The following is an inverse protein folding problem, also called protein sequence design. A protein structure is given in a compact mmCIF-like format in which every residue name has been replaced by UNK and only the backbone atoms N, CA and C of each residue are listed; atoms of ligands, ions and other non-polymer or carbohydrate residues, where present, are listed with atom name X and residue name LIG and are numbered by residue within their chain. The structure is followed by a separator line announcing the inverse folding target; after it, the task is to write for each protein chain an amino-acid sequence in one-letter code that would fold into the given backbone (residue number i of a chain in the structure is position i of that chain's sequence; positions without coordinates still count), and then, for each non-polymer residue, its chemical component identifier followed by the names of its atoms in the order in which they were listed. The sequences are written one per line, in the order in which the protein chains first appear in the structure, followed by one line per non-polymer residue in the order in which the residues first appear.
data_IF_699167240824
#
_entry.id   IF_699167240824
#
_cell.length_a   1.000
_cell.length_b   1.000
_cell.length_c   1.000
_cell.angle_alpha   90.00
_cell.angle_beta   90.00
_cell.angle_gamma   90.00
#
_symmetry.space_group_name_H-M   'P 1'
#
loop_
_entity.id
_entity.type
_entity.pdbx_description
1 polymer ?
#
# COMPACT_ATOMS: atom_id res chain seq x y z
N UNK A 1 2.91 -9.55 -5.45
CA UNK A 1 3.89 -10.76 -4.67
C UNK A 1 4.62 -10.68 -6.20
N UNK A 2 5.79 -10.67 -6.23
CA UNK A 2 6.73 -11.69 -7.48
C UNK A 2 6.43 -13.31 -7.56
N UNK A 3 5.32 -13.95 -8.16
CA UNK A 3 5.37 -15.27 -8.27
C UNK A 3 6.58 -15.82 -8.90
N UNK A 4 7.91 -16.32 -8.33
CA UNK A 4 8.74 -17.06 -8.99
C UNK A 4 8.19 -18.57 -9.36
N UNK A 5 8.24 -18.76 -10.15
CA UNK A 5 7.48 -20.01 -10.56
C UNK A 5 9.29 -21.07 -11.17
N UNK A 6 9.43 -22.03 -11.04
CA UNK A 6 10.66 -22.94 -11.15
C UNK A 6 10.04 -24.34 -11.34
N UNK A 7 10.68 -24.93 -12.37
CA UNK A 7 10.40 -26.48 -13.09
C UNK A 7 12.22 -26.81 -13.11
N UNK A 8 12.01 -27.63 -11.85
CA UNK A 8 13.46 -28.42 -11.59
C UNK A 8 13.40 -29.91 -11.60
N UNK A 9 14.58 -30.27 -12.48
CA UNK A 9 14.64 -31.53 -12.57
C UNK A 9 15.90 -32.15 -11.35
N UNK A 10 15.25 -32.66 -10.41
CA UNK A 10 16.09 -33.64 -9.50
C UNK A 10 15.60 -34.94 -9.06
N UNK A 11 16.70 -35.87 -8.79
CA UNK A 11 16.09 -37.33 -8.54
C UNK A 11 15.40 -37.88 -9.52
N UNK A 12 15.90 -37.53 -11.08
CA UNK A 12 15.24 -38.54 -11.44
C UNK A 12 13.66 -38.07 -12.18
N UNK A 13 12.90 -37.34 -11.44
CA UNK A 13 11.50 -36.51 -11.62
C UNK A 13 11.74 -34.70 -11.90
N UNK A 14 10.72 -34.41 -12.01
CA UNK A 14 10.86 -32.95 -12.57
C UNK A 14 9.90 -32.40 -11.19
N UNK A 15 10.20 -31.05 -10.79
CA UNK A 15 9.36 -30.52 -9.67
C UNK A 15 8.96 -29.42 -10.37
N UNK A 16 7.79 -29.16 -10.07
CA UNK A 16 6.96 -27.79 -9.95
C UNK A 16 7.37 -26.74 -8.65
N UNK A 17 7.67 -25.87 -8.50
CA UNK A 17 7.81 -24.76 -7.65
C UNK A 17 7.09 -23.19 -7.66
N UNK A 18 6.43 -23.01 -7.13
CA UNK A 18 6.05 -21.55 -6.95
C UNK A 18 6.29 -20.57 -5.67
N UNK A 19 6.87 -19.18 -5.76
CA UNK A 19 7.42 -19.42 -4.43
C UNK A 19 8.52 -19.50 -3.86
N UNK A 20 8.89 -21.29 -3.82
CA UNK A 20 9.76 -21.99 -3.49
C UNK A 20 8.94 -23.15 -2.44
N UNK A 21 7.58 -23.15 -2.67
CA UNK A 21 6.64 -24.25 -2.45
C UNK A 21 6.62 -24.81 -3.39
N UNK A 22 6.93 -26.45 -3.35
CA UNK A 22 6.49 -27.66 -4.64
C UNK A 22 4.92 -27.32 -4.52
N UNK A 23 4.90 -27.33 -5.47
CA UNK A 23 2.76 -27.76 -6.03
C UNK A 23 2.64 -28.84 -6.58
N UNK A 24 3.79 -29.56 -7.55
CA UNK A 24 3.89 -30.99 -7.93
C UNK A 24 4.94 -31.51 -8.42
N UNK A 25 5.27 -33.09 -8.63
CA UNK A 25 5.79 -33.40 -9.42
C UNK A 25 5.08 -34.45 -10.16
N UNK A 26 6.56 -34.27 -11.44
CA UNK A 26 6.27 -35.52 -12.74
C UNK A 26 7.44 -36.18 -13.01
N UNK A 27 7.08 -37.61 -13.86
CA UNK A 27 8.24 -38.08 -14.17
C UNK A 27 8.40 -37.91 -15.69
N UNK A 28 7.07 -37.83 -16.69
CA UNK A 28 7.30 -36.98 -17.67
C UNK A 28 7.86 -35.67 -17.76
N UNK A 29 8.63 -34.85 -18.68
CA UNK A 29 9.00 -33.93 -19.21
C UNK A 29 7.93 -32.99 -19.96
N UNK A 30 7.20 -33.51 -21.04
CA UNK A 30 6.40 -32.62 -21.49
C UNK A 30 5.28 -32.33 -20.57
N UNK A 31 4.27 -33.58 -19.82
CA UNK A 31 3.88 -32.58 -18.51
C UNK A 31 4.29 -32.04 -17.75
N UNK A 32 5.58 -31.99 -17.54
CA UNK A 32 5.70 -31.03 -16.85
C UNK A 32 5.93 -29.53 -17.53
N UNK A 33 6.35 -30.03 -18.72
CA UNK A 33 6.19 -28.38 -19.07
C UNK A 33 4.85 -27.55 -19.28
N UNK A 34 3.88 -28.68 -19.72
CA UNK A 34 2.34 -28.39 -20.17
C UNK A 34 2.30 -27.71 -18.68
N UNK A 35 2.19 -28.48 -17.85
CA UNK A 35 1.72 -27.65 -16.28
C UNK A 35 2.74 -26.56 -15.58
N UNK A 36 3.64 -26.19 -16.12
CA UNK A 36 4.39 -25.37 -16.42
C UNK A 36 3.73 -24.01 -16.79
N UNK A 37 3.78 -24.24 -18.19
CA UNK A 37 3.12 -23.07 -19.02
C UNK A 37 1.44 -22.62 -18.80
N UNK A 38 1.20 -23.90 -18.46
CA UNK A 38 -0.56 -23.68 -17.63
C UNK A 38 -0.50 -22.60 -16.28
N UNK A 39 0.88 -22.93 -15.22
CA UNK A 39 0.62 -22.27 -14.13
C UNK A 39 0.87 -20.76 -14.69
N UNK A 40 1.80 -20.25 -15.48
CA UNK A 40 2.09 -18.72 -15.99
C UNK A 40 1.06 -18.66 -16.12
N UNK A 41 0.10 -18.72 -17.54
CA UNK A 41 -0.95 -18.47 -17.28
C UNK A 41 -1.69 -18.16 -16.38
N UNK A 42 -2.08 -19.08 -15.38
CA UNK A 42 -2.99 -19.05 -14.19
C UNK A 42 -2.55 -17.90 -13.47
N UNK A 43 -1.02 -17.87 -13.10
CA UNK A 43 -0.57 -16.47 -12.39
C UNK A 43 -1.03 -14.93 -13.17
N UNK A 44 -0.67 -15.05 -14.43
CA UNK A 44 -0.61 -13.58 -15.60
C UNK A 44 -1.89 -13.42 -15.05
N UNK A 45 -3.29 -14.21 -15.41
CA UNK A 45 -4.57 -13.82 -15.77
C UNK A 45 -4.84 -13.67 -14.20
N UNK A 46 -4.29 -14.17 -13.29
CA UNK A 46 -4.81 -13.58 -11.52
C UNK A 46 -3.92 -12.18 -11.54
N UNK A 47 -2.95 -11.83 -11.69
CA UNK A 47 -2.30 -10.67 -12.14
C UNK A 47 -3.36 -9.78 -12.34
N UNK A 48 -3.96 -9.82 -13.76
CA UNK A 48 -4.70 -9.00 -14.53
C UNK A 48 -6.25 -9.03 -13.98
N UNK A 49 -6.94 -9.57 -13.91
CA UNK A 49 -7.98 -9.73 -12.90
C UNK A 49 -7.78 -8.70 -11.92
N UNK A 50 -6.62 -8.78 -11.14
CA UNK A 50 -6.40 -8.09 -9.78
C UNK A 50 -6.19 -6.78 -9.91
N UNK A 51 -5.47 -6.65 -10.98
CA UNK A 51 -5.43 -5.08 -11.22
C UNK A 51 -6.69 -4.35 -12.02
N UNK A 52 -7.31 -5.15 -12.77
CA UNK A 52 -8.95 -4.75 -12.85
C UNK A 52 -9.38 -3.97 -11.54
N UNK A 53 -9.79 -5.43 -10.87
CA UNK A 53 -10.25 -5.11 -9.66
C UNK A 53 -9.36 -3.23 -9.03
N UNK A 54 -8.41 -3.43 -9.04
CA UNK A 54 -8.00 -2.34 -8.45
C UNK A 54 -8.17 -1.28 -9.06
N UNK A 55 -8.33 -1.55 -10.16
CA UNK A 55 -8.53 -0.09 -11.33
C UNK A 55 -10.17 0.43 -10.68
N UNK A 56 -11.22 -0.34 -10.66
CA UNK A 56 -12.64 -0.20 -10.49
C UNK A 56 -12.61 0.70 -9.68
N UNK A 57 -11.88 -0.50 -8.29
CA UNK A 57 -12.32 0.92 -6.94
C UNK A 57 -11.98 2.28 -7.00
N UNK A 58 -10.95 2.87 -7.97
CA UNK A 58 -10.17 4.16 -8.03
C UNK A 58 -10.74 5.18 -9.59
N UNK A 59 -11.36 3.94 -10.53
CA UNK A 59 -11.64 5.01 -12.04
C UNK A 59 -12.55 5.91 -11.75
N UNK A 60 -13.02 6.62 -10.53
CA UNK A 60 -13.99 7.42 -10.09
C UNK A 60 -12.68 8.66 -10.06
N UNK A 61 -11.90 8.33 -10.03
CA UNK A 61 -10.82 9.28 -9.69
C UNK A 61 -9.68 10.10 -11.19
N UNK A 62 -10.68 8.93 -12.20
CA UNK A 62 -9.66 9.47 -13.28
C UNK A 62 -9.71 11.25 -13.95
N UNK A 63 -11.08 11.59 -13.75
CA UNK A 63 -11.40 13.08 -14.18
C UNK A 63 -10.55 13.81 -12.86
N UNK A 64 -10.49 13.70 -12.13
CA UNK A 64 -10.00 14.42 -10.93
C UNK A 64 -8.19 14.37 -11.31
N UNK A 65 -7.44 13.87 -12.14
CA UNK A 65 -6.20 13.48 -12.72
C UNK A 65 -5.32 12.30 -11.98
N UNK A 66 -6.21 11.06 -11.93
CA UNK A 66 -5.32 10.06 -11.69
C UNK A 66 -5.41 9.83 -13.29
N UNK A 67 -3.93 9.13 -13.62
CA UNK A 67 -3.17 8.73 -14.44
C UNK A 67 -2.90 7.06 -14.17
N UNK A 68 -3.14 6.64 -15.64
CA UNK A 68 -2.97 4.60 -15.22
C UNK A 68 -2.03 4.41 -16.49
N UNK A 69 -1.66 3.26 -16.11
CA UNK A 69 -0.18 2.99 -17.08
C UNK A 69 -0.40 1.34 -16.69
N UNK A 70 -1.27 1.15 -17.98
CA UNK A 70 -1.23 -0.23 -17.91
C UNK A 70 -0.28 -1.61 -18.67
N UNK A 71 0.91 -1.31 -18.82
CA UNK A 71 2.02 -1.81 -19.47
C UNK A 71 2.63 -1.92 -17.98
N UNK A 72 2.93 -1.10 -16.88
CA UNK A 72 3.40 -1.25 -15.80
C UNK A 72 2.79 -1.49 -14.45
N UNK A 73 1.42 -1.29 -14.94
CA UNK A 73 0.62 -2.11 -13.83
C UNK A 73 0.44 -1.22 -12.42
N UNK A 74 0.84 0.61 -12.67
CA UNK A 74 0.75 1.50 -11.76
C UNK A 74 0.04 2.65 -12.14
N UNK A 75 -0.42 3.59 -11.31
CA UNK A 75 -1.02 4.48 -11.64
C UNK A 75 -0.49 5.71 -10.29
N UNK A 76 -0.82 6.84 -10.85
CA UNK A 76 0.04 8.32 -10.47
C UNK A 76 -1.27 9.41 -10.37
N UNK A 77 -1.21 9.93 -9.22
CA UNK A 77 -1.96 11.03 -8.83
C UNK A 77 -1.22 12.53 -7.92
N UNK A 78 -0.97 13.43 -8.65
CA UNK A 78 -0.55 14.71 -8.13
C UNK A 78 0.71 14.03 -7.50
N UNK A 79 1.83 13.36 -8.14
CA UNK A 79 3.38 12.50 -7.41
C UNK A 79 2.99 11.80 -6.92
N UNK A 80 1.50 11.05 -6.21
CA UNK A 80 1.66 10.12 -5.50
C UNK A 80 1.63 8.47 -6.37
N UNK A 81 2.50 8.15 -6.50
CA UNK A 81 2.45 6.71 -7.49
C UNK A 81 2.25 5.51 -6.86
N UNK A 82 1.66 4.85 -7.26
CA UNK A 82 1.32 3.44 -6.66
C UNK A 82 2.06 2.39 -7.44
N UNK A 83 2.31 1.19 -7.24
CA UNK A 83 2.80 0.17 -8.56
C UNK A 83 2.07 -1.13 -7.93
N UNK A 84 1.42 -2.35 -8.66
CA UNK A 84 1.12 -3.63 -8.45
C UNK A 84 1.90 -4.49 -8.02
N UNK A 85 3.07 -4.66 -8.72
CA UNK A 85 3.83 -6.04 -8.97
C UNK A 85 4.53 -5.75 -6.83
N UNK A 86 4.68 -4.41 -6.45
CA UNK A 86 5.55 -4.40 -5.21
C UNK A 86 4.72 -3.88 -4.18
N UNK A 87 3.15 -4.16 -4.63
CA UNK A 87 2.27 -3.21 -3.68
C UNK A 87 2.96 -1.94 -3.09
N UNK A 88 3.73 -0.71 -3.55
CA UNK A 88 4.45 0.01 -2.75
C UNK A 88 3.26 1.41 -3.68
N UNK A 89 3.57 2.40 -2.78
CA UNK A 89 3.15 4.05 -3.13
C UNK A 89 4.51 4.28 -2.97
N UNK A 90 4.56 5.37 -3.59
CA UNK A 90 5.95 6.51 -3.31
C UNK A 90 4.97 7.98 -3.63
N UNK A 91 5.69 8.80 -3.08
CA UNK A 91 5.66 10.33 -3.36
C UNK A 91 6.29 10.77 -4.08
N UNK A 92 6.59 11.73 -5.50
CA UNK A 92 7.50 12.31 -6.26
C UNK A 92 7.58 13.98 -5.58
N UNK A 93 8.68 14.31 -4.94
CA UNK A 93 8.36 15.65 -4.58
C UNK A 93 10.03 15.95 -4.72
N UNK A 94 9.99 17.03 -5.46
CA UNK A 94 11.21 18.09 -5.71
C UNK A 94 12.54 17.23 -6.17
N UNK A 95 12.43 15.90 -7.17
CA UNK A 95 13.58 15.16 -7.24
C UNK A 95 14.04 13.78 -6.17
N UNK A 96 13.06 13.84 -5.38
CA UNK A 96 13.01 13.22 -4.01
C UNK A 96 12.01 11.75 -4.52
N UNK A 97 12.16 10.81 -4.16
CA UNK A 97 11.24 9.80 -3.91
C UNK A 97 10.80 9.07 -2.45
N UNK A 98 9.95 9.20 -1.63
CA UNK A 98 9.28 9.20 -0.39
C UNK A 98 8.46 8.20 -0.24
N UNK A 99 8.88 7.16 -0.04
CA UNK A 99 8.55 5.78 0.12
C UNK A 99 7.21 5.65 1.08
N UNK A 100 5.80 5.11 1.15
CA UNK A 100 4.73 5.29 1.88
C UNK A 100 4.93 3.91 2.40
N UNK A 101 4.06 3.98 3.42
CA UNK A 101 3.06 2.71 4.11
C UNK A 101 2.12 2.52 3.08
N UNK A 102 1.35 0.98 3.91
CA UNK A 102 0.26 1.00 3.33
C UNK A 102 -0.40 0.27 1.40
N UNK A 103 0.34 0.67 0.84
CA UNK A 103 0.13 -0.12 -0.76
C UNK A 103 -0.70 0.56 -1.04
N UNK A 104 -1.68 -0.17 -1.99
CA UNK A 104 -2.78 0.05 -2.26
C UNK A 104 -4.07 1.09 -1.76
N UNK A 105 -4.05 0.51 -0.59
CA UNK A 105 -5.06 0.79 0.24
C UNK A 105 -5.13 2.52 0.64
N UNK A 106 -3.48 2.72 1.34
CA UNK A 106 -3.06 3.98 1.17
C UNK A 106 -3.23 4.76 0.11
N UNK A 107 -2.87 4.29 -0.54
CA UNK A 107 -3.15 5.19 -2.05
C UNK A 107 -4.59 5.48 -2.39
N UNK A 108 -5.84 4.39 -2.20
CA UNK A 108 -6.55 4.72 -2.66
C UNK A 108 -7.40 5.73 -1.57
N UNK A 109 -7.35 5.34 0.00
CA UNK A 109 -7.81 5.93 0.94
C UNK A 109 -7.51 7.57 0.52
N UNK A 110 -6.38 7.76 0.30
CA UNK A 110 -5.36 9.19 0.31
C UNK A 110 -6.59 9.67 -1.13
N UNK A 111 -6.09 9.18 -2.21
CA UNK A 111 -7.56 9.56 -3.26
C UNK A 111 -8.88 9.77 -2.26
N UNK A 112 -9.49 9.02 -1.66
CA UNK A 112 -10.94 9.55 -1.12
C UNK A 112 -10.57 11.09 -0.11
N UNK A 113 -9.97 10.61 0.99
CA UNK A 113 -9.53 11.47 1.53
C UNK A 113 -9.40 12.92 0.93
N UNK A 114 -8.61 13.47 -0.25
CA UNK A 114 -8.21 14.26 -1.01
C UNK A 114 -9.35 14.77 -1.52
N UNK A 115 -10.79 13.67 -2.45
CA UNK A 115 -11.51 14.13 -2.83
C UNK A 115 -12.61 14.90 -1.80
N UNK A 116 -12.78 14.43 -0.87
CA UNK A 116 -13.65 14.81 0.58
C UNK A 116 -12.98 16.19 1.26
N UNK A 117 -11.91 16.66 0.93
CA UNK A 117 -11.13 17.90 1.85
C UNK A 117 -10.83 17.64 2.81
N UNK A 118 -10.88 16.26 3.28
CA UNK A 118 -10.38 15.41 4.73
C UNK A 118 -9.34 15.58 5.03
N UNK A 119 -7.92 15.89 4.47
CA UNK A 119 -6.27 16.31 3.96
C UNK A 119 -6.09 17.33 3.93
N UNK A 120 -7.00 18.33 3.42
CA UNK A 120 -6.32 19.59 2.79
C UNK A 120 -5.18 19.38 1.41
N UNK A 121 -4.36 19.65 2.24
CA UNK A 121 -3.24 19.50 0.88
C UNK A 121 -2.45 18.29 0.97
N UNK A 122 -2.32 17.44 -0.20
CA UNK A 122 -1.47 16.07 -0.15
C UNK A 122 -0.17 16.61 0.22
N UNK A 123 0.59 17.37 -0.30
CA UNK A 123 2.28 17.78 0.17
C UNK A 123 2.35 17.64 1.39
N UNK A 124 1.22 18.64 2.17
CA UNK A 124 1.64 18.83 3.86
C UNK A 124 1.17 17.43 4.37
N UNK A 125 0.03 16.78 4.17
CA UNK A 125 0.31 15.35 4.74
C UNK A 125 1.01 14.23 4.10
N UNK A 126 2.17 14.32 2.74
CA UNK A 126 2.64 13.61 3.07
C UNK A 126 3.93 13.99 3.84
N UNK A 127 4.34 14.88 3.54
CA UNK A 127 5.50 15.40 4.87
C UNK A 127 5.35 15.14 6.23
N UNK A 128 4.03 14.97 6.56
CA UNK A 128 3.94 15.21 8.12
C UNK A 128 3.76 13.10 8.35
N UNK A 129 3.91 12.17 7.11
CA UNK A 129 4.18 10.80 7.27
C UNK A 129 5.24 10.46 7.09
N UNK A 130 6.12 11.53 6.59
CA UNK A 130 7.69 11.46 6.13
C UNK A 130 8.46 11.57 7.55
N UNK A 131 7.64 12.87 7.54
CA UNK A 131 8.80 12.57 9.41
C UNK A 131 8.10 11.57 10.32
N UNK A 132 7.02 10.84 10.12
CA UNK A 132 6.43 9.74 11.46
C UNK A 132 6.96 8.42 11.03
N UNK A 133 7.83 8.70 9.62
CA UNK A 133 8.45 7.40 9.31
C UNK A 133 9.93 7.89 9.68
N UNK A 134 10.42 8.65 9.28
CA UNK A 134 11.67 9.18 9.86
C UNK A 134 12.16 8.98 11.32
N UNK A 135 10.94 8.80 12.12
CA UNK A 135 10.83 8.73 13.56
C UNK A 135 10.86 7.30 13.61
N UNK A 136 10.78 6.55 13.00
CA UNK A 136 10.99 4.61 13.28
C UNK A 136 9.42 4.68 13.52
N UNK A 137 8.20 5.43 13.22
CA UNK A 137 7.06 5.44 13.57
C UNK A 137 5.92 4.97 12.93
N UNK A 138 4.87 3.75 12.91
CA UNK A 138 3.84 3.36 11.87
C UNK A 138 3.29 3.52 11.76
N UNK A 139 2.19 4.17 11.25
CA UNK A 139 0.79 4.61 10.80
C UNK A 139 -0.29 3.23 9.81
N UNK A 140 -1.49 3.15 10.47
CA UNK A 140 -2.21 3.17 9.26
C UNK A 140 -3.39 3.65 8.48
N UNK A 141 -3.70 4.03 7.70
CA UNK A 141 -4.36 4.86 7.06
C UNK A 141 -5.54 3.73 6.42
N UNK A 142 -6.82 4.41 6.58
CA UNK A 142 -8.42 4.09 5.71
C UNK A 142 -9.35 5.37 5.33
N UNK A 143 -10.57 5.58 5.03
CA UNK A 143 -10.85 6.66 4.62
C UNK A 143 -11.69 7.20 5.60
N UNK A 144 -12.03 6.43 7.04
CA UNK A 144 -12.14 7.09 7.90
C UNK A 144 -11.04 7.02 9.30
N UNK A 145 -9.91 6.80 9.54
CA UNK A 145 -8.80 7.22 10.05
C UNK A 145 -7.29 7.28 9.71
N UNK A 146 -6.68 7.87 10.82
CA UNK A 146 -5.52 7.87 10.40
C UNK A 146 -5.13 7.26 12.00
N UNK A 147 -4.45 5.93 12.37
CA UNK A 147 -3.73 5.51 12.99
C UNK A 147 -2.15 5.51 12.74
N UNK A 148 -1.68 6.27 14.46
CA UNK A 148 -0.07 6.59 14.42
C UNK A 148 0.52 5.41 15.69
N UNK A 149 1.02 4.85 15.79
CA UNK A 149 1.59 3.53 16.35
C UNK A 149 2.96 3.98 17.20
N UNK A 150 3.25 4.15 18.23
CA UNK A 150 4.28 4.43 18.72
C UNK A 150 4.08 4.22 20.70
N UNK A 151 5.02 3.50 21.49
CA UNK A 151 4.73 3.16 22.83
C UNK A 151 5.15 4.84 23.27
N UNK A 152 5.46 5.90 22.64
CA UNK A 152 5.37 7.31 23.34
C UNK A 152 4.13 7.83 23.39
N UNK A 153 2.79 6.64 22.60
CA UNK A 153 1.54 7.23 23.29
C UNK A 153 0.94 6.47 24.33
N UNK A 154 -0.40 6.67 24.99
CA UNK A 154 -0.97 6.17 25.98
C UNK A 154 -1.37 4.62 25.11
N UNK A 155 -1.44 3.66 25.96
CA UNK A 155 -2.01 2.31 24.76
C UNK A 155 -1.50 2.49 23.41
N UNK A 156 0.33 3.30 23.47
CA UNK A 156 0.84 2.66 22.22
C UNK A 156 0.72 3.26 20.82
N UNK A 157 -0.66 4.11 20.83
CA UNK A 157 -1.20 4.73 19.59
C UNK A 157 -2.15 5.74 19.86
N UNK A 158 -2.25 6.78 18.47
CA UNK A 158 -3.37 8.02 18.45
C UNK A 158 -3.45 7.82 17.18
N UNK A 159 -5.36 7.90 17.26
CA UNK A 159 -5.88 7.85 16.38
C UNK A 159 -6.90 9.21 16.06
N UNK A 160 -7.15 9.58 14.57
CA UNK A 160 -7.85 11.02 14.12
C UNK A 160 -8.75 10.42 13.31
N UNK A 161 -9.98 10.12 13.44
CA UNK A 161 -11.21 10.39 12.71
C UNK A 161 -11.58 11.34 12.27
N UNK A 162 -11.62 11.18 10.82
CA UNK A 162 -11.89 12.16 9.90
C UNK A 162 -13.49 12.56 9.63
N UNK A 163 -14.23 11.55 10.12
CA UNK A 163 -15.62 11.38 10.14
C UNK A 163 -15.75 12.38 11.18
N UNK A 164 -15.50 12.31 12.38
CA UNK A 164 -15.99 13.00 13.98
C UNK A 164 -14.94 14.01 13.86
N UNK A 165 -13.95 14.61 13.63
CA UNK A 165 -12.84 15.50 14.13
C UNK A 165 -12.44 15.20 15.33
N UNK A 166 -12.21 14.16 15.91
CA UNK A 166 -11.74 13.78 16.90
C UNK A 166 -10.87 12.67 16.94
N UNK A 167 -9.76 12.84 18.02
CA UNK A 167 -8.51 12.40 18.59
C UNK A 167 -9.00 11.68 19.51
N UNK A 168 -8.19 9.91 19.31
CA UNK A 168 -8.23 9.24 20.14
C UNK A 168 -6.99 9.48 20.78
N UNK A 169 -6.56 9.60 21.97
CA UNK A 169 -5.35 9.25 22.71
C UNK A 169 -4.89 7.91 23.25
N UNK A 170 -6.09 7.32 23.20
CA UNK A 170 -6.30 5.88 24.00
C UNK A 170 -6.52 6.17 25.32
N UNK A 171 -6.39 6.91 26.19
CA UNK A 171 -7.07 7.58 27.31
C UNK A 171 -8.14 8.40 27.47
N UNK A 172 -8.36 9.25 26.52
CA UNK A 172 -8.95 10.37 26.28
C UNK A 172 -9.57 9.97 24.76
N UNK A 173 -11.00 11.07 24.80
CA UNK A 173 -11.12 11.26 23.10
C UNK A 173 -11.34 12.69 23.24
N UNK A 174 -11.14 13.58 22.82
CA UNK A 174 -11.10 15.26 22.45
C UNK A 174 -11.22 15.50 20.94
N UNK A 175 -11.90 16.55 20.60
CA UNK A 175 -12.48 17.64 19.46
C UNK A 175 -11.14 18.10 19.12
N UNK A 176 -10.72 17.59 17.75
CA UNK A 176 -9.59 18.10 17.37
C UNK A 176 -9.58 18.43 15.65
N UNK A 177 -8.25 19.70 14.98
CA UNK A 177 -8.70 19.52 13.57
C UNK A 177 -7.30 18.54 13.56
N UNK A 178 -7.12 18.41 12.08
CA UNK A 178 -6.20 17.40 11.29
C UNK A 178 -4.90 17.95 11.47
N UNK A 179 -4.69 19.42 12.17
CA UNK A 179 -3.96 20.12 11.65
C UNK A 179 -3.07 19.76 13.14
N UNK A 180 -4.20 20.37 14.17
CA UNK A 180 -3.83 19.74 15.78
C UNK A 180 -3.20 18.52 15.66
N UNK A 181 -3.77 17.25 14.98
CA UNK A 181 -3.66 16.06 15.39
C UNK A 181 -2.14 16.19 14.63
N UNK A 182 -1.73 16.40 13.59
CA UNK A 182 -0.22 16.45 13.13
C UNK A 182 0.53 17.02 13.93
N UNK A 183 0.14 17.48 14.60
CA UNK A 183 1.03 18.82 15.67
C UNK A 183 1.57 17.98 17.22
N UNK A 184 0.15 17.37 17.55
CA UNK A 184 0.46 16.07 18.84
C UNK A 184 1.25 15.11 18.40
N UNK A 185 1.31 14.64 16.95
CA UNK A 185 1.64 13.72 16.83
C UNK A 185 3.27 13.82 16.92
N UNK A 186 3.60 14.90 16.33
CA UNK A 186 4.75 15.44 15.71
C UNK A 186 5.61 15.70 16.98
N UNK A 187 4.67 16.30 18.09
CA UNK A 187 5.37 16.56 19.58
C UNK A 187 5.89 15.00 20.55
N UNK A 188 4.96 14.64 20.24
CA UNK A 188 5.51 13.34 21.12
C UNK A 188 6.03 12.55 20.25
N UNK A 189 6.35 12.28 19.10
CA UNK A 189 7.15 10.93 18.46
C UNK A 189 8.79 11.72 18.48
N UNK A 190 8.66 12.83 18.58
CA UNK A 190 10.29 13.88 18.51
C UNK A 190 10.82 14.33 19.44
N UNK A 191 9.81 13.64 21.20
CA UNK A 191 10.75 14.19 22.41
C UNK A 191 11.87 13.21 23.00
N UNK A 192 12.23 11.99 22.03
CA UNK A 192 12.82 11.20 22.35
C UNK A 192 13.87 11.16 21.26
#
# INVERSE_FOLDING_TARGET
MNSKIALIYENKTFKLEVTGEMIKEFKNFEEAVKAYEEKIKEIDNSEEAKWNNLLSEVNRFKEDGLEVNNEFKSMEFKGLKYFLKTDKVFYMHNGEMIPLLGGFNFFKSTLALLKDDKIGNLESFILFLKEVIISKVNYRLNELSLLVLSASFNYGSAEYNFQTGKLNKGASIEDFTFDEFKNYVLQTIKRR
#
